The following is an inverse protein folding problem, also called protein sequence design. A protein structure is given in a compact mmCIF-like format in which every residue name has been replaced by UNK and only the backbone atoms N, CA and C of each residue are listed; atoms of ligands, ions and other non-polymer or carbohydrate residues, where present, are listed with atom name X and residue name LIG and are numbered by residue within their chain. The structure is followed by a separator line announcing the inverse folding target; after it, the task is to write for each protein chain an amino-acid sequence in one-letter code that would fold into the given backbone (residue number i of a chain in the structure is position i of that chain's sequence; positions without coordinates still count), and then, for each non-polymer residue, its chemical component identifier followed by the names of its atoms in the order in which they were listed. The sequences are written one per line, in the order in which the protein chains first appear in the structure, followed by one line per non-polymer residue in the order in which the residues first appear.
data_IF_510987070235
#
_entry.id   IF_510987070235
#
_cell.length_a   1.000
_cell.length_b   1.000
_cell.length_c   1.000
_cell.angle_alpha   90.00
_cell.angle_beta   90.00
_cell.angle_gamma   90.00
#
_symmetry.space_group_name_H-M   'P 1'
#
loop_
_entity.id
_entity.type
_entity.pdbx_description
1 polymer ?
#
# COMPACT_ATOMS: atom_id res chain seq x y z
N UNK A 1 33.75 -29.78 24.29
CA UNK A 1 35.08 -29.69 24.08
C UNK A 1 35.64 -29.66 22.75
N UNK A 2 36.46 -28.89 22.48
CA UNK A 2 37.52 -28.46 21.25
C UNK A 2 36.88 -26.93 20.92
N UNK A 3 37.41 -26.25 21.14
CA UNK A 3 37.73 -24.69 21.03
C UNK A 3 38.60 -24.39 19.65
N UNK A 4 38.48 -23.77 18.91
CA UNK A 4 39.43 -22.98 18.31
C UNK A 4 39.44 -21.03 18.35
N UNK A 5 40.61 -20.82 19.20
CA UNK A 5 41.36 -19.71 18.98
C UNK A 5 42.16 -19.64 17.28
N UNK A 6 41.56 -18.38 16.97
CA UNK A 6 42.46 -16.82 16.92
C UNK A 6 43.68 -17.45 16.20
N UNK A 7 43.73 -15.90 15.15
CA UNK A 7 44.72 -15.44 15.07
C UNK A 7 44.66 -13.81 14.55
N UNK A 8 45.59 -12.81 15.32
CA UNK A 8 45.43 -11.16 15.34
C UNK A 8 46.58 -11.41 14.49
N UNK A 9 46.67 -10.53 13.65
CA UNK A 9 48.05 -9.84 13.19
C UNK A 9 48.35 -8.42 13.24
N UNK A 10 49.25 -7.84 14.43
CA UNK A 10 49.23 -6.78 14.40
C UNK A 10 51.10 -6.65 13.96
N UNK A 11 51.18 -5.55 13.11
CA UNK A 11 52.72 -5.13 12.86
C UNK A 11 52.40 -3.90 12.89
N UNK A 12 53.73 -3.43 13.84
CA UNK A 12 54.08 -2.04 14.09
C UNK A 12 55.29 -1.71 13.61
N UNK A 13 55.28 -0.29 12.85
CA UNK A 13 57.18 0.44 13.00
C UNK A 13 56.87 1.37 12.67
N UNK A 14 57.62 2.39 13.97
CA UNK A 14 57.81 3.56 14.17
C UNK A 14 59.04 4.18 12.50
N UNK A 15 58.98 5.42 12.20
CA UNK A 15 59.79 6.06 12.20
C UNK A 15 59.58 7.67 11.59
N UNK A 16 60.34 8.61 12.55
CA UNK A 16 59.96 10.16 12.28
C UNK A 16 61.77 10.51 11.05
N UNK A 17 60.93 11.46 10.66
CA UNK A 17 61.75 11.93 9.97
C UNK A 17 61.96 13.50 9.77
N UNK A 18 62.63 14.40 10.34
CA UNK A 18 62.86 16.03 10.58
C UNK A 18 63.65 16.58 9.21
N UNK A 19 62.69 17.08 8.50
CA UNK A 19 63.88 18.37 7.45
C UNK A 19 62.46 19.46 7.33
N UNK A 20 62.53 20.37 7.97
CA UNK A 20 63.44 21.28 7.51
C UNK A 20 62.99 22.40 6.90
N UNK A 21 62.70 23.48 7.46
CA UNK A 21 62.49 25.40 7.14
C UNK A 21 62.43 25.48 5.61
N UNK A 22 61.17 26.40 5.12
CA UNK A 22 61.21 27.68 4.59
C UNK A 22 60.20 28.19 4.36
N UNK A 23 59.38 29.65 3.99
CA UNK A 23 58.21 30.07 4.36
C UNK A 23 57.37 30.53 2.91
N UNK A 24 56.33 30.63 3.22
CA UNK A 24 55.33 31.24 2.59
C UNK A 24 55.20 31.83 1.44
N UNK A 25 54.39 31.21 0.71
CA UNK A 25 53.80 31.80 -0.54
C UNK A 25 52.16 31.60 0.12
N UNK A 26 51.41 32.88 0.05
CA UNK A 26 50.04 32.97 -0.25
C UNK A 26 49.29 32.41 -1.42
N UNK A 27 48.42 31.59 -1.24
CA UNK A 27 47.17 31.10 -2.49
C UNK A 27 46.41 30.14 -2.08
N UNK A 28 45.25 30.29 -1.57
CA UNK A 28 44.29 30.65 -3.36
C UNK A 28 43.18 29.50 -3.19
N UNK A 29 42.08 29.60 -1.99
CA UNK A 29 41.00 28.67 -2.74
C UNK A 29 41.29 27.50 -3.41
N UNK A 30 41.16 26.45 -2.31
CA UNK A 30 40.13 25.23 -2.49
C UNK A 30 39.71 24.60 -1.70
N UNK A 31 38.67 25.30 -0.67
CA UNK A 31 38.12 24.25 0.32
C UNK A 31 37.01 23.62 -0.72
N UNK A 32 37.55 22.06 -0.95
CA UNK A 32 36.86 20.57 -1.37
C UNK A 32 35.81 20.69 -0.28
N UNK A 33 34.50 21.71 -0.50
CA UNK A 33 32.97 20.81 -0.20
C UNK A 33 33.23 19.71 -0.90
N UNK A 34 32.86 18.43 0.53
CA UNK A 34 32.39 17.23 -0.04
C UNK A 34 30.91 17.48 -1.16
N UNK A 35 31.45 16.78 -2.28
CA UNK A 35 30.30 16.90 -3.05
C UNK A 35 28.86 16.37 -2.43
N UNK A 36 27.85 17.32 -2.76
CA UNK A 36 27.07 16.59 -2.18
C UNK A 36 26.67 15.33 -2.19
N UNK A 37 26.71 14.41 -1.66
CA UNK A 37 26.09 12.81 -2.08
C UNK A 37 24.71 12.95 -2.04
N UNK A 38 23.88 13.02 -3.66
CA UNK A 38 23.02 12.64 -3.68
C UNK A 38 21.97 11.98 -2.87
N UNK A 39 20.86 12.97 -2.48
CA UNK A 39 20.28 11.96 -0.74
C UNK A 39 19.26 11.34 -1.64
N UNK A 40 18.98 9.90 -1.63
CA UNK A 40 18.31 9.33 -2.20
C UNK A 40 16.79 9.47 -2.41
N UNK A 41 16.01 9.59 -3.17
CA UNK A 41 14.92 10.27 -3.44
C UNK A 41 14.06 9.77 -2.13
N UNK A 42 13.45 10.87 -1.42
CA UNK A 42 12.91 10.06 -0.46
C UNK A 42 11.70 10.96 -0.33
N UNK A 43 10.37 9.78 0.53
CA UNK A 43 8.97 10.81 0.00
C UNK A 43 8.04 11.92 0.90
N UNK A 44 7.96 13.04 0.31
CA UNK A 44 7.80 14.22 0.66
C UNK A 44 6.86 15.27 0.44
N UNK A 45 6.14 15.88 1.47
CA UNK A 45 4.96 16.19 1.56
C UNK A 45 3.51 15.57 1.93
N UNK A 46 2.27 16.03 2.28
CA UNK A 46 1.35 15.31 2.78
C UNK A 46 0.96 14.41 1.96
N UNK A 47 0.39 13.14 1.71
CA UNK A 47 -0.44 12.12 0.92
C UNK A 47 -2.03 13.04 1.19
N UNK A 48 -2.21 12.70 -0.84
CA UNK A 48 -3.48 13.18 -0.72
C UNK A 48 -3.86 12.35 -1.78
N UNK A 49 -5.02 11.11 -1.40
CA UNK A 49 -5.83 10.12 -1.46
C UNK A 49 -7.14 10.46 -2.10
N UNK A 50 -7.31 10.09 -3.33
CA UNK A 50 -8.46 9.98 -3.71
C UNK A 50 -9.09 8.02 -4.32
N UNK A 51 -10.21 7.81 -3.57
CA UNK A 51 -10.53 6.47 -3.83
C UNK A 51 -12.10 6.33 -3.45
N UNK A 52 -12.54 5.08 -4.08
CA UNK A 52 -13.58 4.52 -3.76
C UNK A 52 -13.36 2.93 -3.67
N UNK A 53 -14.01 1.97 -3.17
CA UNK A 53 -14.48 0.94 -3.60
C UNK A 53 -16.15 0.23 -4.12
N UNK A 54 -15.83 -0.88 -4.74
CA UNK A 54 -16.88 -1.41 -4.88
C UNK A 54 -17.90 -2.12 -3.78
N UNK A 55 -18.85 -1.76 -3.17
CA UNK A 55 -19.52 -2.07 -1.83
C UNK A 55 -19.39 -1.05 -0.27
N UNK A 56 -17.98 -1.49 -0.24
CA UNK A 56 -17.82 -0.37 0.85
C UNK A 56 -16.40 -0.34 1.30
N UNK A 57 -15.74 0.42 1.83
CA UNK A 57 -14.36 0.28 2.58
C UNK A 57 -14.50 1.43 3.69
N UNK A 58 -13.01 1.04 4.08
CA UNK A 58 -12.65 2.10 5.36
C UNK A 58 -11.08 2.41 5.21
N UNK A 59 -10.94 3.32 5.46
CA UNK A 59 -9.52 4.01 5.20
C UNK A 59 -8.56 4.61 6.55
N UNK A 60 -7.37 4.14 6.22
CA UNK A 60 -6.67 4.34 7.37
C UNK A 60 -5.30 4.42 7.28
N UNK A 61 -4.06 4.72 7.82
CA UNK A 61 -2.91 4.76 8.12
C UNK A 61 -2.21 4.61 9.60
N UNK A 62 -0.77 4.13 9.36
CA UNK A 62 -0.31 3.46 10.72
C UNK A 62 1.24 3.32 10.18
N UNK A 63 1.76 2.41 10.91
CA UNK A 63 2.90 1.22 10.53
C UNK A 63 2.70 -0.19 9.97
N UNK A 64 3.41 -0.52 9.26
CA UNK A 64 3.81 -1.81 9.01
C UNK A 64 2.94 -2.78 9.57
N UNK A 65 3.16 -2.19 10.98
CA UNK A 65 2.26 -3.74 11.92
C UNK A 65 0.99 -3.24 12.42
N UNK A 66 0.59 -1.94 12.43
CA UNK A 66 -1.02 -1.34 13.21
C UNK A 66 -1.22 -0.09 12.03
N UNK A 67 -2.64 -0.30 11.93
CA UNK A 67 -3.59 1.25 11.93
C UNK A 67 -3.56 1.91 12.95
N UNK A 68 -2.84 3.03 12.57
CA UNK A 68 -3.37 4.13 14.22
C UNK A 68 -4.52 5.21 13.78
N UNK A 69 -4.50 5.51 12.96
CA UNK A 69 -5.46 6.62 12.51
C UNK A 69 -6.57 5.59 11.65
N UNK A 70 -7.83 5.67 11.75
CA UNK A 70 -8.67 4.81 11.07
C UNK A 70 -10.44 5.75 10.89
N UNK A 71 -10.85 5.90 9.61
CA UNK A 71 -11.77 6.65 9.45
C UNK A 71 -12.56 4.98 8.63
N UNK A 72 -13.86 4.74 9.59
CA UNK A 72 -14.51 4.02 9.42
C UNK A 72 -15.32 4.44 8.26
N UNK A 73 -15.46 3.76 7.56
CA UNK A 73 -16.55 3.98 6.19
C UNK A 73 -18.01 3.18 6.59
N UNK A 74 -18.66 3.10 5.78
CA UNK A 74 -19.85 2.66 5.66
C UNK A 74 -20.48 2.06 3.88
N UNK A 75 -20.71 1.07 3.63
CA UNK A 75 -21.79 0.45 2.59
C UNK A 75 -22.51 1.28 1.61
N UNK A 76 -21.73 1.77 0.53
CA UNK A 76 -22.77 2.17 -0.50
C UNK A 76 -23.92 1.15 -0.98
N UNK A 77 -24.83 2.36 -0.29
CA UNK A 77 -26.32 1.51 -0.95
C UNK A 77 -26.85 2.05 -2.05
N UNK A 78 -26.32 2.58 -3.28
CA UNK A 78 -26.16 2.60 -4.44
C UNK A 78 -25.14 3.18 -5.41
N UNK A 79 -24.87 2.69 -6.62
CA UNK A 79 -23.98 2.77 -7.73
C UNK A 79 -23.32 4.28 -7.16
N UNK A 80 -24.21 5.20 -7.17
CA UNK A 80 -23.97 6.54 -7.15
C UNK A 80 -22.85 6.76 -6.51
N UNK A 81 -23.10 6.25 -5.01
CA UNK A 81 -21.99 6.45 -3.36
C UNK A 81 -20.97 5.80 -4.08
N UNK A 82 -20.60 5.02 -5.25
CA UNK A 82 -19.33 4.49 -5.94
C UNK A 82 -18.71 5.11 -6.98
N UNK A 83 -19.26 5.43 -7.89
CA UNK A 83 -18.91 6.16 -9.35
C UNK A 83 -19.01 7.17 -9.17
N UNK A 84 -20.44 8.29 -8.85
CA UNK A 84 -20.68 9.51 -9.41
C UNK A 84 -19.58 10.97 -8.70
N UNK A 85 -19.10 11.87 -9.40
CA UNK A 85 -19.27 13.11 -9.26
C UNK A 85 -20.31 14.05 -8.54
N UNK A 86 -19.67 15.06 -7.49
CA UNK A 86 -18.59 15.20 -7.63
C UNK A 86 -17.65 14.29 -5.97
N UNK A 87 -16.64 14.43 -6.29
CA UNK A 87 -16.00 13.88 -4.92
C UNK A 87 -16.52 14.15 -3.44
N UNK A 88 -16.60 12.72 -3.09
CA UNK A 88 -17.84 13.26 -1.24
C UNK A 88 -19.20 12.34 -2.29
N UNK A 89 -19.70 12.21 -3.10
CA UNK A 89 -20.60 11.79 -3.44
C UNK A 89 -20.18 10.08 -3.64
N UNK A 90 -19.52 9.82 -4.88
CA UNK A 90 -18.65 8.62 -5.00
C UNK A 90 -17.66 8.49 -4.37
N UNK A 91 -16.45 8.47 -5.06
CA UNK A 91 -15.00 8.53 -4.37
C UNK A 91 -15.03 9.25 -3.51
N UNK A 92 -14.10 9.30 -2.42
CA UNK A 92 -13.73 10.15 -1.29
C UNK A 92 -12.32 10.51 -0.94
N UNK A 93 -12.07 11.40 -0.74
CA UNK A 93 -11.02 12.16 -0.52
C UNK A 93 -10.03 12.50 1.20
N UNK A 94 -9.28 11.75 1.15
CA UNK A 94 -8.12 11.74 2.03
C UNK A 94 -6.80 12.71 2.25
N UNK A 95 -6.46 13.41 3.17
CA UNK A 95 -5.47 13.75 3.61
C UNK A 95 -4.43 13.60 4.45
N UNK A 96 -3.40 12.78 4.58
CA UNK A 96 -2.26 12.42 5.38
C UNK A 96 -1.71 13.65 5.53
N UNK A 97 -1.18 13.95 6.92
CA UNK A 97 0.13 15.32 7.21
C UNK A 97 1.48 14.41 6.72
N UNK A 98 2.17 15.31 6.56
CA UNK A 98 3.76 14.86 5.92
C UNK A 98 4.02 13.70 7.72
N UNK A 99 4.12 14.26 8.34
CA UNK A 99 4.58 13.90 9.56
C UNK A 99 3.98 12.67 10.78
N UNK A 100 3.07 12.55 9.97
CA UNK A 100 2.12 10.93 9.95
C UNK A 100 2.41 9.79 8.34
N UNK A 101 3.19 10.31 7.69
CA UNK A 101 3.78 9.86 6.36
C UNK A 101 4.98 9.67 6.57
N UNK A 102 5.68 9.59 7.12
CA UNK A 102 7.24 9.25 7.18
C UNK A 102 7.24 7.43 6.52
N UNK A 103 8.22 7.45 5.35
CA UNK A 103 9.22 6.46 4.94
C UNK A 103 8.28 4.77 5.60
N UNK A 104 8.65 4.92 6.79
CA UNK A 104 8.01 3.77 7.73
C UNK A 104 6.41 2.90 7.79
N UNK A 105 5.64 4.41 7.12
CA UNK A 105 4.47 4.46 7.22
C UNK A 105 3.81 3.76 5.73
N UNK A 106 2.35 2.87 6.46
CA UNK A 106 1.93 2.65 5.58
C UNK A 106 0.36 3.01 5.25
N UNK A 107 -0.61 3.13 3.99
CA UNK A 107 -1.55 3.22 3.93
C UNK A 107 -2.29 2.15 3.99
N UNK A 108 -3.69 1.94 4.10
CA UNK A 108 -4.26 0.87 4.88
C UNK A 108 -5.82 0.95 4.05
N UNK A 109 -6.45 0.34 2.94
CA UNK A 109 -7.88 0.08 2.18
C UNK A 109 -8.56 -1.10 2.89
N UNK A 110 -9.26 -0.94 3.76
CA UNK A 110 -10.43 -2.11 4.50
C UNK A 110 -11.54 -2.11 3.71
N UNK A 111 -11.70 -3.31 2.63
CA UNK A 111 -12.85 -3.43 2.21
C UNK A 111 -13.72 -4.77 2.29
N UNK A 112 -14.76 -4.72 2.05
CA UNK A 112 -15.87 -5.75 2.16
C UNK A 112 -17.03 -5.43 1.16
N UNK A 113 -17.24 -6.61 0.83
CA UNK A 113 -18.22 -6.78 -0.25
C UNK A 113 -19.78 -7.51 0.88
N UNK A 114 -20.10 -7.02 -0.58
CA UNK A 114 -22.22 -7.80 -0.20
C UNK A 114 -22.26 -9.19 -0.38
N UNK A 115 -21.56 -9.80 -1.41
CA UNK A 115 -21.51 -11.01 -2.34
C UNK A 115 -22.39 -10.91 -3.32
N UNK A 116 -22.92 -9.89 -3.63
CA UNK A 116 -23.89 -9.56 -4.96
C UNK A 116 -23.54 -9.58 -6.41
N UNK A 117 -22.52 -8.48 -6.76
CA UNK A 117 -21.98 -8.86 -7.95
C UNK A 117 -20.90 -8.68 -8.01
N UNK A 118 -20.18 -7.90 -7.80
CA UNK A 118 -18.49 -7.27 -8.08
C UNK A 118 -17.85 -6.97 -6.66
N UNK A 119 -16.49 -7.08 -6.67
CA UNK A 119 -15.66 -6.13 -5.67
C UNK A 119 -14.30 -5.18 -6.52
N UNK A 120 -13.97 -4.47 -5.42
CA UNK A 120 -12.41 -3.80 -6.11
C UNK A 120 -12.39 -2.82 -5.56
N UNK A 121 -11.02 -2.26 -5.50
CA UNK A 121 -10.69 -0.80 -5.04
C UNK A 121 -10.54 -0.06 -6.24
N UNK A 122 -10.31 0.80 -6.37
CA UNK A 122 -9.95 1.62 -7.47
C UNK A 122 -9.30 3.20 -6.55
N UNK A 123 -8.48 3.98 -7.26
CA UNK A 123 -7.79 5.30 -6.49
C UNK A 123 -6.74 5.80 -6.92
N UNK A 124 -5.84 7.45 -6.59
CA UNK A 124 -4.73 7.44 -6.76
C UNK A 124 -4.37 7.87 -5.24
N UNK A 125 -2.79 8.00 -5.39
CA UNK A 125 -2.12 8.17 -4.31
C UNK A 125 -1.11 9.14 -4.59
N UNK A 126 -1.06 10.41 -4.36
CA UNK A 126 -0.37 11.51 -4.71
C UNK A 126 0.32 12.35 -3.44
N UNK A 127 1.61 12.40 -3.57
CA UNK A 127 2.31 13.94 -2.70
C UNK A 127 3.50 14.06 -3.64
N UNK A 128 4.33 15.36 -3.02
CA UNK A 128 5.70 16.11 -3.48
C UNK A 128 6.13 15.21 -4.68
N UNK A 129 6.70 14.00 -4.05
CA UNK A 129 7.65 13.40 -4.63
C UNK A 129 6.86 12.39 -5.62
N UNK A 130 5.90 11.96 -5.72
CA UNK A 130 5.05 11.44 -6.92
C UNK A 130 3.73 10.92 -6.56
N UNK A 131 3.00 9.75 -7.80
CA UNK A 131 2.06 9.49 -7.30
C UNK A 131 2.35 7.54 -7.76
N UNK A 132 0.89 7.20 -6.94
CA UNK A 132 0.96 5.66 -7.40
C UNK A 132 -0.62 5.85 -7.54
N UNK A 133 -0.87 4.64 -8.33
CA UNK A 133 -2.51 4.47 -8.94
C UNK A 133 -2.90 3.20 -8.19
N UNK A 134 -4.53 2.69 -7.92
CA UNK A 134 -4.37 1.33 -8.12
C UNK A 134 -4.08 0.32 -9.84
N UNK A 135 -3.96 -0.95 -9.33
CA UNK A 135 -3.33 -1.04 -10.19
C UNK A 135 -1.29 -1.50 -10.57
N UNK A 136 -1.07 -0.64 -9.65
CA UNK A 136 0.43 -0.65 -9.34
C UNK A 136 1.14 -2.10 -8.60
N UNK A 137 2.28 -2.36 -9.26
CA UNK A 137 2.88 -3.78 -8.14
C UNK A 137 3.06 -3.63 -7.00
N UNK A 138 3.08 -2.08 -7.02
CA UNK A 138 3.75 -2.04 -5.36
C UNK A 138 2.37 -2.53 -4.08
N UNK A 139 1.43 -2.22 -4.48
CA UNK A 139 -0.07 -3.01 -3.75
C UNK A 139 0.25 -4.36 -3.17
N UNK A 140 -0.03 -4.28 -2.00
CA UNK A 140 -0.72 -5.44 -1.10
C UNK A 140 -1.88 -5.81 -1.01
N UNK A 141 -2.26 -7.00 -0.89
CA UNK A 141 -3.36 -7.53 -0.20
C UNK A 141 -3.39 -8.38 0.56
N UNK A 142 -4.47 -8.92 1.76
CA UNK A 142 -4.35 -9.95 2.27
C UNK A 142 -6.15 -10.40 2.42
N UNK A 143 -6.27 -11.34 2.04
CA UNK A 143 -7.84 -12.08 2.37
C UNK A 143 -7.69 -12.23 3.55
N UNK A 144 -8.70 -12.22 4.47
CA UNK A 144 -8.76 -12.81 5.90
C UNK A 144 -9.89 -13.31 6.17
N UNK A 145 -10.93 -14.05 5.49
CA UNK A 145 -12.00 -14.71 5.60
C UNK A 145 -12.98 -14.16 6.18
N UNK A 146 -13.11 -13.09 6.84
CA UNK A 146 -14.03 -12.65 7.69
C UNK A 146 -15.42 -12.19 7.00
N UNK A 147 -16.24 -12.67 6.96
CA UNK A 147 -17.48 -12.16 6.07
C UNK A 147 -18.08 -11.01 6.84
N UNK A 148 -18.48 -9.99 6.18
CA UNK A 148 -18.92 -9.06 6.74
C UNK A 148 -20.33 -8.05 5.18
N UNK A 149 -20.94 -9.64 4.36
CA UNK A 149 -21.60 -9.42 3.81
C UNK A 149 -22.96 -9.16 4.36
N UNK A 150 -23.77 -9.62 5.72
CA UNK A 150 -24.76 -10.10 6.36
C UNK A 150 -24.54 -10.03 8.04
N UNK A 151 -25.19 -9.46 8.89
CA UNK A 151 -25.67 -9.45 10.12
C UNK A 151 -25.17 -7.38 11.03
N UNK A 152 -25.17 -7.63 11.93
CA UNK A 152 -25.10 -6.34 12.73
C UNK A 152 -24.09 -5.17 12.32
N UNK A 153 -22.64 -5.48 11.43
CA UNK A 153 -21.78 -5.07 11.07
C UNK A 153 -21.96 -4.97 9.57
N UNK A 154 -22.44 -5.45 9.27
CA UNK A 154 -22.46 -4.93 7.61
C UNK A 154 -22.60 -4.11 6.59
N UNK A 155 -23.34 -3.35 7.13
CA UNK A 155 -22.53 -1.68 6.57
C UNK A 155 -21.80 -1.02 7.06
N UNK A 156 -21.21 -1.19 8.51
CA UNK A 156 -19.81 -0.86 9.02
C UNK A 156 -18.59 -1.31 8.91
N UNK A 157 -18.43 -2.66 8.41
CA UNK A 157 -17.75 -3.64 8.00
C UNK A 157 -16.75 -3.57 9.70
N UNK A 158 -15.44 -4.05 9.46
CA UNK A 158 -14.68 -4.36 10.51
C UNK A 158 -14.01 -3.17 11.42
N UNK A 159 -13.93 -2.99 12.83
CA UNK A 159 -13.25 -2.51 13.72
C UNK A 159 -11.75 -2.39 13.42
N UNK A 160 -11.28 -0.90 13.78
CA UNK A 160 -9.75 -0.83 13.95
C UNK A 160 -8.90 -2.18 14.57
N UNK A 161 -9.80 -2.74 16.01
CA UNK A 161 -8.98 -3.76 16.85
C UNK A 161 -9.19 -4.77 16.02
N UNK A 162 -10.02 -5.18 15.10
CA UNK A 162 -10.11 -6.71 14.37
C UNK A 162 -9.04 -6.60 13.28
N UNK A 163 -9.02 -5.00 12.75
CA UNK A 163 -8.20 -4.88 11.39
C UNK A 163 -6.42 -5.14 11.78
N UNK A 164 -6.22 -4.78 12.96
CA UNK A 164 -5.04 -4.73 13.61
C UNK A 164 -4.59 -6.38 14.04
N UNK A 165 -5.55 -7.21 14.24
CA UNK A 165 -5.53 -8.47 14.60
C UNK A 165 -5.23 -9.12 13.38
N UNK A 166 -5.92 -8.72 12.31
CA UNK A 166 -5.56 -9.83 10.87
C UNK A 166 -4.04 -9.07 10.01
N UNK A 167 -4.13 -7.67 10.37
CA UNK A 167 -2.26 -7.41 10.29
C UNK A 167 -1.78 -8.27 10.71
N UNK A 168 -1.55 -8.14 11.71
CA UNK A 168 -0.36 -9.41 12.34
C UNK A 168 -0.32 -10.48 11.84
N UNK A 169 -1.96 -10.98 11.74
CA UNK A 169 -1.86 -12.64 11.06
C UNK A 169 -1.40 -12.44 9.78
N UNK A 170 -1.53 -11.74 8.74
CA UNK A 170 -0.85 -11.44 7.82
C UNK A 170 0.32 -11.58 7.65
N UNK A 171 1.11 -10.53 8.64
CA UNK A 171 2.82 -10.40 8.76
C UNK A 171 2.95 -11.47 8.57
N UNK A 172 2.39 -12.29 9.89
CA UNK A 172 2.91 -13.80 10.47
C UNK A 172 2.92 -15.06 9.71
N UNK A 173 2.05 -14.52 8.65
CA UNK A 173 1.73 -15.66 7.71
C UNK A 173 0.93 -17.47 7.94
N UNK A 174 0.30 -17.13 9.26
CA UNK A 174 -0.70 -17.63 10.23
C UNK A 174 -2.06 -18.04 9.67
N UNK A 175 -2.71 -17.23 8.73
CA UNK A 175 -4.03 -17.91 8.51
C UNK A 175 -4.16 -19.12 7.77
N UNK A 176 -5.18 -19.51 8.38
CA UNK A 176 -6.04 -20.93 7.55
C UNK A 176 -6.20 -21.13 5.51
N UNK A 177 -5.05 -21.65 4.75
CA UNK A 177 -4.94 -21.79 3.66
C UNK A 177 -6.40 -22.08 2.83
N UNK A 178 -7.53 -22.76 3.91
CA UNK A 178 -8.89 -22.76 3.07
C UNK A 178 -9.33 -21.94 2.88
N UNK A 179 -9.56 -21.19 3.97
CA UNK A 179 -10.17 -19.87 4.54
C UNK A 179 -9.94 -18.26 4.31
N UNK A 180 -8.44 -18.44 4.18
CA UNK A 180 -7.50 -16.80 4.07
C UNK A 180 -6.71 -16.96 3.20
N UNK A 181 -6.36 -15.85 2.47
CA UNK A 181 -4.84 -15.77 1.92
C UNK A 181 -3.33 -15.98 2.78
N UNK A 182 -3.71 -16.51 3.78
CA UNK A 182 -2.82 -16.88 4.72
C UNK A 182 -1.40 -15.62 4.98
N UNK A 183 -1.42 -14.71 4.36
CA UNK A 183 -0.83 -13.58 4.29
C UNK A 183 -0.29 -12.68 3.23
N UNK A 184 0.26 -11.67 3.24
CA UNK A 184 0.66 -10.93 2.07
C UNK A 184 0.96 -11.28 0.80
N UNK A 185 0.09 -10.33 -0.41
CA UNK A 185 0.13 -11.39 -1.47
C UNK A 185 0.45 -9.86 -2.87
N UNK A 186 0.66 -9.94 -3.45
CA UNK A 186 0.68 -8.76 -4.91
C UNK A 186 0.96 -9.49 -5.96
N UNK A 187 0.51 -8.86 -7.26
CA UNK A 187 0.66 -9.16 -8.41
C UNK A 187 1.50 -10.42 -9.30
N UNK A 188 2.82 -9.92 -8.39
CA UNK A 188 4.06 -11.19 -8.46
C UNK A 188 3.49 -12.38 -7.72
N UNK A 189 2.49 -12.42 -6.97
CA UNK A 189 2.37 -13.73 -6.11
C UNK A 189 2.48 -12.99 -4.44
N UNK A 190 2.92 -14.26 -3.85
CA UNK A 190 3.07 -14.24 -2.66
C UNK A 190 4.29 -13.47 -1.61
N UNK A 191 4.10 -12.34 -1.39
CA UNK A 191 4.97 -11.41 -0.07
C UNK A 191 5.10 -12.06 1.44
N UNK A 192 3.94 -12.76 1.79
CA UNK A 192 4.61 -13.23 3.23
C UNK A 192 4.98 -14.70 2.44
N UNK A 193 5.92 -15.47 2.85
CA UNK A 193 6.26 -16.60 2.99
C UNK A 193 4.59 -17.78 3.27
N UNK A 194 4.41 -18.39 2.19
CA UNK A 194 3.36 -19.39 1.93
C UNK A 194 1.97 -18.49 2.03
N UNK A 195 1.59 -17.56 1.86
CA UNK A 195 0.77 -16.86 1.20
C UNK A 195 0.04 -17.67 -0.08
N UNK A 196 -1.24 -17.52 -0.14
CA UNK A 196 -1.52 -17.91 -1.28
C UNK A 196 -2.74 -17.12 -1.93
N UNK A 197 -2.88 -16.97 -3.43
CA UNK A 197 -3.81 -16.02 -4.35
C UNK A 197 -2.61 -15.01 -4.68
N UNK A 198 -3.20 -14.18 -5.02
CA UNK A 198 -2.14 -12.82 -6.23
C UNK A 198 -3.58 -11.79 -6.06
N UNK A 199 -3.14 -10.30 -6.16
CA UNK A 199 -3.34 -9.38 -5.98
C UNK A 199 -3.87 -9.02 -7.40
N UNK A 200 -5.16 -9.39 -8.05
CA UNK A 200 -5.48 -9.02 -9.33
C UNK A 200 -5.99 -7.52 -9.51
N UNK A 201 -5.59 -7.04 -11.02
CA UNK A 201 -5.74 -5.91 -11.50
C UNK A 201 -6.12 -6.10 -13.17
N UNK A 202 -7.61 -5.34 -12.68
CA UNK A 202 -8.67 -5.43 -13.85
C UNK A 202 -9.00 -4.39 -14.94
N UNK A 203 -9.48 -3.54 -15.36
CA UNK A 203 -10.07 -2.49 -16.53
C UNK A 203 -9.70 -1.16 -15.51
N UNK A 204 -8.98 -0.75 -16.35
CA UNK A 204 -8.78 0.86 -16.48
C UNK A 204 -10.04 1.89 -16.22
N UNK A 205 -9.95 2.86 -15.19
CA UNK A 205 -10.96 4.11 -14.99
C UNK A 205 -10.93 4.64 -16.30
N UNK A 206 -11.55 4.13 -17.44
CA UNK A 206 -11.03 4.82 -19.28
C UNK A 206 -11.89 3.64 -19.89
N UNK A 207 -11.98 2.22 -19.48
CA UNK A 207 -12.59 1.49 -20.56
C UNK A 207 -14.64 1.50 -20.26
N UNK A 208 -14.83 1.65 -21.63
CA UNK A 208 -16.28 2.25 -21.78
C UNK A 208 -16.53 1.11 -21.92
N UNK A 209 -15.88 -0.15 -22.08
CA UNK A 209 -16.36 -1.47 -22.81
C UNK A 209 -16.48 -2.48 -21.16
N UNK A 210 -15.83 -1.61 -19.98
CA UNK A 210 -15.75 -2.47 -18.98
C UNK A 210 -16.86 -2.61 -17.96
N UNK A 211 -17.22 -3.57 -16.66
CA UNK A 211 -18.25 -3.89 -15.97
C UNK A 211 -18.16 -2.82 -15.05
N UNK A 212 -17.51 -2.05 -14.64
CA UNK A 212 -17.36 -0.46 -14.33
C UNK A 212 -17.48 0.50 -14.85
N UNK A 213 -18.96 1.37 -14.63
CA UNK A 213 -18.78 2.81 -15.00
C UNK A 213 -17.18 3.63 -14.77
N UNK A 214 -16.92 4.20 -15.80
CA UNK A 214 -15.70 5.70 -15.39
C UNK A 214 -16.38 6.29 -14.01
N UNK A 215 -15.42 6.68 -13.25
CA UNK A 215 -15.38 6.75 -12.19
C UNK A 215 -14.94 8.59 -11.80
N UNK A 216 -15.25 9.38 -11.65
CA UNK A 216 -14.89 10.83 -11.27
C UNK A 216 -13.31 10.88 -11.47
N UNK A 217 -13.22 11.10 -12.89
CA UNK A 217 -12.16 11.59 -13.75
C UNK A 217 -11.67 13.20 -13.37
N UNK A 218 -10.15 13.11 -12.74
CA UNK A 218 -9.97 14.75 -12.35
C UNK A 218 -9.83 15.35 -13.70
N UNK A 219 -10.44 16.84 -13.23
CA UNK A 219 -10.11 17.68 -14.30
C UNK A 219 -9.49 18.88 -13.94
N UNK A 220 -9.16 19.62 -14.85
CA UNK A 220 -8.35 20.76 -14.48
C UNK A 220 -8.90 21.82 -13.21
N UNK A 221 -10.09 21.12 -12.66
CA UNK A 221 -10.69 21.95 -11.34
C UNK A 221 -11.03 21.51 -10.51
N UNK A 222 -10.56 19.81 -10.46
CA UNK A 222 -11.53 18.80 -9.10
C UNK A 222 -10.90 17.68 -9.49
N UNK A 223 -9.81 17.31 -8.26
CA UNK A 223 -9.60 16.08 -7.91
C UNK A 223 -10.43 14.92 -8.46
N UNK A 224 -9.86 13.38 -8.90
CA UNK A 224 -10.91 12.76 -9.02
C UNK A 224 -9.05 11.68 -9.22
N UNK A 225 -10.27 10.08 -9.61
CA UNK A 225 -9.33 8.91 -9.49
C UNK A 225 -8.68 9.35 -11.40
N UNK A 226 -7.60 9.17 -11.31
CA UNK A 226 -6.83 9.11 -12.47
C UNK A 226 -7.51 8.10 -13.61
N UNK A 227 -7.24 8.60 -14.72
CA UNK A 227 -7.99 7.93 -15.81
C UNK A 227 -7.65 6.44 -16.11
N UNK A 228 -6.22 6.22 -15.88
CA UNK A 228 -5.21 5.23 -16.12
C UNK A 228 -5.29 4.36 -14.66
N UNK A 229 -5.84 4.70 -13.51
CA UNK A 229 -5.95 3.65 -12.37
C UNK A 229 -6.92 2.32 -12.91
N UNK A 230 -6.55 1.15 -12.42
CA UNK A 230 -7.18 0.09 -12.47
C UNK A 230 -8.04 -0.24 -11.26
N UNK A 231 -9.04 -1.46 -11.40
CA UNK A 231 -9.54 -1.98 -10.34
C UNK A 231 -8.79 -3.05 -9.91
N UNK A 232 -8.74 -3.41 -8.62
CA UNK A 232 -7.66 -4.58 -7.89
C UNK A 232 -8.25 -4.79 -6.54
N UNK A 233 -8.20 -6.83 -6.83
CA UNK A 233 -8.96 -7.05 -5.53
C UNK A 233 -7.98 -8.53 -5.39
N UNK A 234 -8.40 -8.91 -4.82
CA UNK A 234 -7.84 -10.40 -4.44
C UNK A 234 -8.24 -11.75 -4.86
N UNK A 235 -7.56 -12.16 -5.84
CA UNK A 235 -7.89 -13.61 -6.12
C UNK A 235 -7.01 -14.85 -5.87
N UNK A 236 -7.98 -15.82 -4.73
CA UNK A 236 -7.50 -17.19 -4.68
C UNK A 236 -6.50 -17.67 -5.48
N UNK A 237 -6.57 -17.52 -6.78
CA UNK A 237 -5.45 -18.26 -7.39
C UNK A 237 -5.94 -19.76 -7.30
N UNK A 238 -7.34 -20.10 -6.93
CA UNK A 238 -7.37 -22.00 -6.26
C UNK A 238 -7.84 -22.81 -7.67
N UNK A 239 -7.63 -22.03 -8.84
CA UNK A 239 -8.09 -23.20 -9.96
C UNK A 239 -9.54 -23.14 -9.98
N UNK A 240 -10.91 -22.64 -9.41
CA UNK A 240 -11.81 -23.11 -9.54
C UNK A 240 -12.58 -22.09 -11.00
N UNK A 241 -13.14 -22.64 -11.33
CA UNK A 241 -13.56 -22.01 -13.01
C UNK A 241 -14.47 -20.46 -12.44
N UNK A 242 -14.28 -19.69 -12.80
CA UNK A 242 -14.38 -18.07 -12.62
C UNK A 242 -14.02 -17.37 -12.47
N UNK A 243 -14.54 -16.11 -12.95
CA UNK A 243 -13.54 -14.71 -12.65
C UNK A 243 -13.95 -14.56 -10.99
N UNK A 244 -12.95 -14.15 -10.28
CA UNK A 244 -12.59 -13.99 -8.97
C UNK A 244 -13.63 -12.72 -8.81
N UNK A 245 -13.66 -11.60 -9.50
CA UNK A 245 -14.19 -10.35 -9.68
C UNK A 245 -15.79 -10.31 -9.62
N UNK A 246 -16.19 -11.49 -10.13
CA UNK A 246 -17.57 -11.57 -10.19
C UNK A 246 -17.83 -12.11 -9.03
N UNK A 247 -18.71 -11.73 -7.79
CA UNK A 247 -19.11 -12.92 -6.63
C UNK A 247 -20.17 -13.61 -7.33
N UNK A 248 -20.14 -15.13 -7.05
CA UNK A 248 -21.57 -15.91 -7.04
C UNK A 248 -22.33 -16.28 -5.90
N UNK A 249 -22.39 -14.66 -4.94
CA UNK A 249 -23.20 -15.52 -3.77
C UNK A 249 -21.92 -16.50 -2.65
N UNK A 250 -21.10 -16.51 -2.88
CA UNK A 250 -19.96 -17.10 -2.11
C UNK A 250 -19.01 -16.65 -2.07
N UNK A 251 -18.33 -16.02 -0.64
CA UNK A 251 -17.40 -15.38 0.03
C UNK A 251 -15.82 -15.99 -0.52
N UNK A 252 -15.77 -16.18 -2.10
CA UNK A 252 -14.19 -16.86 -2.86
C UNK A 252 -13.06 -15.81 -2.69
N UNK A 253 -13.50 -14.51 -2.36
CA UNK A 253 -13.04 -13.48 -2.31
C UNK A 253 -11.54 -13.72 -0.82
N UNK A 254 -13.09 -14.36 0.22
CA UNK A 254 -12.34 -14.31 1.38
C UNK A 254 -12.16 -13.00 2.33
N UNK A 255 -13.06 -12.18 1.69
CA UNK A 255 -13.58 -10.90 2.45
C UNK A 255 -13.60 -10.78 3.79
N UNK A 256 -13.46 -9.67 4.78
CA UNK A 256 -12.62 -8.61 4.05
C UNK A 256 -11.37 -8.69 3.96
N UNK A 257 -10.63 -7.37 3.06
CA UNK A 257 -9.50 -7.39 2.50
C UNK A 257 -8.94 -6.12 2.79
N UNK A 258 -7.42 -6.23 3.30
CA UNK A 258 -7.25 -5.38 3.50
C UNK A 258 -6.07 -5.16 2.78
N UNK A 259 -5.83 -4.06 2.06
CA UNK A 259 -5.09 -3.77 0.90
C UNK A 259 -4.15 -2.63 1.73
N UNK A 260 -2.95 -2.87 1.47
CA UNK A 260 -1.62 -1.83 1.53
C UNK A 260 -0.57 -0.92 0.79
N UNK A 261 -0.09 -0.17 1.12
CA UNK A 261 0.71 0.71 0.29
C UNK A 261 1.56 1.15 1.15
N UNK A 262 3.30 1.04 1.11
CA UNK A 262 3.84 1.78 1.19
C UNK A 262 4.41 3.19 1.56
N UNK A 263 4.27 4.09 2.08
CA UNK A 263 4.61 5.17 1.71
C UNK A 263 5.68 5.77 1.58
N UNK A 264 6.43 5.23 1.63
CA UNK A 264 8.28 5.47 1.09
C UNK A 264 7.78 5.05 -0.64
N UNK A 265 6.92 4.27 -1.28
CA UNK A 265 6.77 3.90 -2.31
C UNK A 265 5.98 5.04 -3.05
N UNK A 266 5.78 6.36 -2.55
CA UNK A 266 5.10 7.41 -3.22
C UNK A 266 6.17 7.95 -3.60
N UNK A 267 7.14 7.80 -4.63
CA UNK A 267 8.10 8.49 -5.28
C UNK A 267 7.81 8.56 -7.56
N UNK A 268 8.55 8.84 -7.72
CA UNK A 268 8.33 9.27 -8.89
C UNK A 268 9.71 8.00 -9.92
#
# INVERSE_FOLDING_TARGET
MRTRLAWLMLVSACGPSARGGLPDASGGGDEDAPAAIDAAPHASGPVHVVITADNAYSFGYGDVSNVTHFTQGQRAQTAGQIFNCPIGEGPEVYTIPEADAPDGAYLYIVTWDDLSVTQGVLGTFARDSGTVITGDPRFEVCATGIDYSSGANALTGPTQAIINTEIARCNAGTGAAGTTSKGWVNSAGPVTTGALGTLAVGEMNDDQTGTFPITCQPTAATDGIASNAKWMWYDPADGAGGDAFHSTGQNRFKAFLIFRLGVADIIL
#
